data_IF_653315689272
#
_entry.id   IF_653315689272
#
_cell.length_a   1.000
_cell.length_b   1.000
_cell.length_c   1.000
_cell.angle_alpha   90.00
_cell.angle_beta   90.00
_cell.angle_gamma   90.00
#
_symmetry.space_group_name_H-M   'P 1'
#
loop_
_entity.id
_entity.type
_entity.pdbx_description
1 polymer ?
#
# COMPACT_ATOMS: atom_id res chain seq x y z
N UNK A 1 -34.78 8.63 -15.41
CA UNK A 1 -33.43 8.91 -14.65
C UNK A 1 -34.03 8.25 -12.48
N UNK A 2 -32.69 7.77 -12.64
CA UNK A 2 -33.17 7.38 -10.83
C UNK A 2 -32.84 8.70 -9.54
N UNK A 3 -34.12 8.78 -9.49
CA UNK A 3 -34.39 9.98 -8.14
C UNK A 3 -33.13 9.39 -7.17
N UNK A 4 -32.95 10.47 -6.09
CA UNK A 4 -31.71 9.87 -5.02
C UNK A 4 -32.89 10.02 -4.27
N UNK A 5 -33.10 9.11 -3.65
CA UNK A 5 -34.30 8.57 -2.66
C UNK A 5 -33.77 9.43 -1.17
N UNK A 6 -32.50 9.18 -1.03
CA UNK A 6 -32.04 9.76 0.03
C UNK A 6 -30.67 10.84 0.07
N UNK A 7 -30.78 11.91 0.63
CA UNK A 7 -29.57 13.47 0.22
C UNK A 7 -28.24 12.75 0.77
N UNK A 8 -27.76 11.23 0.57
CA UNK A 8 -26.58 11.08 0.58
C UNK A 8 -26.32 10.16 -0.19
N UNK A 9 -25.59 10.37 -1.35
CA UNK A 9 -24.71 9.72 -2.13
C UNK A 9 -23.71 8.77 -1.93
N UNK A 10 -22.96 7.98 -2.45
CA UNK A 10 -21.95 6.98 -2.15
C UNK A 10 -20.83 7.10 -1.88
N UNK A 11 -20.27 8.80 -2.23
CA UNK A 11 -19.29 9.65 -1.80
C UNK A 11 -19.40 10.61 -0.66
N UNK A 12 -20.79 10.84 -0.28
CA UNK A 12 -21.11 11.87 0.73
C UNK A 12 -20.96 13.29 0.41
N UNK A 13 -20.97 13.60 -1.23
CA UNK A 13 -20.44 14.94 -1.28
C UNK A 13 -21.19 15.92 -1.50
N UNK A 14 -22.88 15.80 -0.96
CA UNK A 14 -23.61 16.38 -0.63
C UNK A 14 -23.38 17.33 1.02
N UNK A 15 -22.69 16.44 1.62
CA UNK A 15 -21.95 16.62 3.00
C UNK A 15 -20.98 17.98 3.18
N UNK A 16 -20.76 18.04 1.69
CA UNK A 16 -19.08 19.38 1.64
C UNK A 16 -20.04 20.77 2.00
N UNK A 17 -19.73 21.39 3.25
CA UNK A 17 -19.67 22.20 4.12
C UNK A 17 -18.71 23.45 3.60
N UNK A 18 -17.61 22.91 2.15
CA UNK A 18 -16.87 23.71 1.47
C UNK A 18 -16.07 25.03 2.94
N UNK A 19 -15.48 24.61 3.95
CA UNK A 19 -15.06 24.66 4.69
C UNK A 19 -12.98 24.93 4.53
N UNK A 20 -12.89 23.98 3.27
CA UNK A 20 -11.24 24.34 2.82
C UNK A 20 -9.85 23.69 3.49
N UNK A 21 -10.31 22.95 4.91
CA UNK A 21 -9.53 21.93 5.40
C UNK A 21 -8.82 20.96 4.53
N UNK A 22 -9.67 20.36 3.45
CA UNK A 22 -8.86 19.75 2.97
C UNK A 22 -7.70 20.18 1.95
N UNK A 23 -8.01 20.99 1.65
CA UNK A 23 -6.73 21.96 0.49
C UNK A 23 -5.66 21.89 1.43
N UNK A 24 -6.05 22.51 2.76
CA UNK A 24 -4.86 22.83 3.64
C UNK A 24 -4.04 21.11 3.72
N UNK A 25 -4.50 19.83 3.80
CA UNK A 25 -4.27 19.12 4.52
C UNK A 25 -3.19 18.02 3.04
N UNK A 26 -3.92 18.89 1.70
CA UNK A 26 -3.41 18.52 0.72
C UNK A 26 -1.67 18.61 0.28
N UNK A 27 -0.95 17.53 0.00
CA UNK A 27 0.62 17.65 0.23
C UNK A 27 0.98 18.11 -1.50
N UNK A 28 0.03 18.36 -2.38
CA UNK A 28 0.23 18.40 -3.30
C UNK A 28 -0.28 20.21 -3.67
N UNK A 29 -0.86 20.76 -3.35
CA UNK A 29 -1.22 21.98 -3.87
C UNK A 29 -0.21 23.34 -3.07
N UNK A 30 0.60 22.43 -2.09
CA UNK A 30 2.08 23.66 -1.63
C UNK A 30 2.76 23.66 -2.49
N UNK A 31 3.05 22.47 -3.46
CA UNK A 31 3.98 22.82 -4.42
C UNK A 31 4.04 22.34 -5.67
N UNK A 32 2.89 22.04 -6.25
CA UNK A 32 2.41 22.02 -7.70
C UNK A 32 1.04 23.09 -7.87
N UNK A 33 1.41 24.36 -8.12
CA UNK A 33 0.33 25.25 -8.46
C UNK A 33 -0.66 24.79 -9.55
N UNK A 34 -0.25 24.14 -10.45
CA UNK A 34 -1.61 23.64 -11.64
C UNK A 34 -2.39 22.32 -10.74
N UNK A 35 -2.44 22.07 -9.93
CA UNK A 35 -3.60 21.46 -9.02
C UNK A 35 -4.41 22.52 -8.34
N UNK A 36 -5.45 22.25 -8.75
CA UNK A 36 -6.22 23.46 -8.19
C UNK A 36 -7.07 22.71 -6.58
N UNK A 37 -6.26 21.68 -6.17
CA UNK A 37 -6.55 21.29 -4.83
C UNK A 37 -8.37 20.35 -4.96
N UNK A 38 -7.85 19.37 -3.79
CA UNK A 38 -8.77 18.62 -3.72
C UNK A 38 -10.22 18.92 -3.39
N UNK A 39 -10.41 20.10 -2.88
CA UNK A 39 -11.97 21.04 -3.19
C UNK A 39 -12.43 21.04 -4.45
N UNK A 40 -11.60 21.75 -5.06
CA UNK A 40 -12.40 22.09 -6.43
C UNK A 40 -11.97 21.30 -7.56
N UNK A 41 -11.03 20.18 -7.24
CA UNK A 41 -11.08 18.88 -8.06
C UNK A 41 -12.10 17.55 -7.42
N UNK A 42 -12.26 17.54 -6.21
CA UNK A 42 -13.39 16.95 -5.61
C UNK A 42 -14.74 17.07 -6.19
N UNK A 43 -15.57 17.63 -4.45
CA UNK A 43 -16.70 17.99 -4.39
C UNK A 43 -17.55 19.02 -4.93
N UNK A 44 -16.48 20.56 -4.81
CA UNK A 44 -17.08 21.41 -5.95
C UNK A 44 -17.18 21.23 -7.94
N UNK A 45 -16.16 20.70 -7.86
CA UNK A 45 -15.97 20.39 -9.35
C UNK A 45 -17.00 19.24 -9.55
N UNK A 46 -17.38 18.24 -8.81
CA UNK A 46 -18.11 17.01 -8.88
C UNK A 46 -19.97 17.78 -9.11
N UNK A 47 -20.32 18.50 -8.68
CA UNK A 47 -21.66 19.23 -8.78
C UNK A 47 -21.67 19.81 -10.07
N UNK A 48 -20.75 20.05 -11.01
CA UNK A 48 -20.23 20.61 -12.13
C UNK A 48 -20.48 19.45 -13.22
N UNK A 49 -19.92 18.04 -12.74
CA UNK A 49 -19.69 17.04 -13.60
C UNK A 49 -20.95 16.11 -13.75
N UNK A 50 -21.31 16.03 -12.59
CA UNK A 50 -22.75 15.72 -12.81
C UNK A 50 -23.84 16.28 -13.36
N UNK A 51 -23.79 17.43 -13.69
CA UNK A 51 -24.72 18.04 -14.73
C UNK A 51 -24.08 17.94 -16.48
N UNK A 52 -22.95 18.05 -16.58
CA UNK A 52 -22.30 17.89 -17.53
C UNK A 52 -20.74 17.10 -17.61
N UNK A 53 -20.83 15.99 -18.45
CA UNK A 53 -19.26 15.50 -18.08
C UNK A 53 -18.16 16.70 -18.55
N UNK A 54 -18.22 17.40 -19.96
CA UNK A 54 -17.23 18.46 -19.85
C UNK A 54 -16.27 19.19 -18.76
N UNK A 55 -17.00 19.50 -17.86
CA UNK A 55 -16.36 19.82 -16.75
C UNK A 55 -14.81 18.63 -16.02
N UNK A 56 -14.82 17.99 -16.30
CA UNK A 56 -14.09 16.91 -16.48
C UNK A 56 -13.02 17.79 -16.63
N UNK A 57 -11.66 17.94 -15.77
CA UNK A 57 -10.47 18.42 -16.05
C UNK A 57 -9.10 17.61 -15.26
N UNK A 58 -8.49 17.30 -16.60
CA UNK A 58 -6.97 16.73 -16.78
C UNK A 58 -6.23 16.76 -15.42
N UNK A 59 -6.29 18.29 -14.89
CA UNK A 59 -5.40 18.52 -13.69
C UNK A 59 -6.15 17.72 -12.45
N UNK A 60 -7.35 17.01 -12.50
CA UNK A 60 -7.06 15.53 -11.47
C UNK A 60 -6.19 14.13 -11.43
N UNK A 61 -5.81 14.48 -12.04
CA UNK A 61 -4.04 13.52 -12.36
C UNK A 61 -3.08 14.03 -11.31
N UNK A 62 -2.85 15.14 -11.12
CA UNK A 62 -2.19 15.51 -10.06
C UNK A 62 -2.71 15.03 -8.46
N UNK A 63 -4.01 14.36 -8.19
CA UNK A 63 -4.51 13.82 -6.70
C UNK A 63 -3.16 12.61 -6.93
N UNK A 64 -2.80 12.49 -5.77
CA UNK A 64 -1.92 11.30 -5.24
C UNK A 64 -3.06 10.24 -4.90
N UNK A 65 -4.34 10.46 -4.84
CA UNK A 65 -5.09 9.38 -4.29
C UNK A 65 -4.65 8.98 -2.77
N UNK A 66 -3.72 9.82 -2.07
CA UNK A 66 -3.27 9.38 -0.59
C UNK A 66 -4.34 9.69 0.66
N UNK A 67 -5.43 10.02 0.55
CA UNK A 67 -6.80 10.35 1.52
C UNK A 67 -6.85 11.03 2.49
N UNK A 68 -5.72 11.62 2.66
CA UNK A 68 -5.26 12.97 3.83
C UNK A 68 -6.08 14.27 3.86
N UNK A 69 -6.94 14.28 2.51
CA UNK A 69 -8.22 15.13 2.79
C UNK A 69 -9.52 14.48 3.11
N UNK A 70 -10.07 13.31 2.93
CA UNK A 70 -11.25 12.64 3.66
C UNK A 70 -10.76 12.39 4.97
N UNK A 71 -9.71 11.89 5.70
CA UNK A 71 -8.99 12.22 7.20
C UNK A 71 -9.74 13.44 7.90
N UNK A 72 -8.99 14.09 7.23
CA UNK A 72 -9.07 15.56 7.70
C UNK A 72 -10.78 16.14 7.45
N UNK A 73 -11.33 15.48 6.71
CA UNK A 73 -12.84 16.53 6.39
C UNK A 73 -13.57 16.16 7.69
N UNK A 74 -14.64 17.09 8.33
CA UNK A 74 -15.51 17.24 9.44
C UNK A 74 -16.75 16.50 9.25
N UNK A 75 -17.11 16.17 7.93
CA UNK A 75 -18.33 15.85 7.41
C UNK A 75 -18.31 14.27 6.62
N UNK A 76 -17.26 14.06 6.55
CA UNK A 76 -16.89 12.67 6.18
C UNK A 76 -16.54 12.46 4.39
N UNK A 77 -16.31 13.77 3.61
CA UNK A 77 -16.89 13.66 2.38
C UNK A 77 -15.82 12.43 1.44
N UNK A 78 -15.85 11.76 1.00
CA UNK A 78 -14.72 10.93 0.60
C UNK A 78 -14.31 11.30 -0.68
N UNK A 79 -13.36 12.70 -0.29
CA UNK A 79 -12.39 13.51 -1.96
C UNK A 79 -11.89 12.82 -2.60
N UNK A 80 -11.34 12.13 -2.26
CA UNK A 80 -10.02 10.89 -2.90
C UNK A 80 -11.18 10.29 -3.96
N UNK A 81 -12.00 9.71 -3.82
CA UNK A 81 -12.71 8.61 -3.97
C UNK A 81 -13.91 9.40 -5.20
N UNK A 82 -14.21 10.63 -4.94
CA UNK A 82 -15.03 11.29 -5.49
C UNK A 82 -13.97 11.54 -7.12
N UNK A 83 -12.48 12.27 -6.68
CA UNK A 83 -11.31 12.38 -7.79
C UNK A 83 -11.61 11.09 -8.37
N UNK A 84 -11.32 10.33 -7.69
CA UNK A 84 -10.79 9.25 -8.70
C UNK A 84 -11.92 9.06 -9.76
N UNK A 85 -13.06 8.43 -8.63
CA UNK A 85 -14.13 7.96 -9.67
C UNK A 85 -14.77 8.91 -10.82
N UNK A 86 -14.26 10.24 -10.57
CA UNK A 86 -14.15 11.64 -11.89
C UNK A 86 -13.22 10.71 -12.90
N UNK A 87 -11.88 10.83 -12.77
CA UNK A 87 -10.97 10.06 -13.23
C UNK A 87 -11.22 8.91 -14.02
N UNK A 88 -11.74 7.67 -13.32
CA UNK A 88 -12.58 6.49 -14.34
C UNK A 88 -13.39 6.83 -15.35
N UNK A 89 -14.73 7.46 -14.26
CA UNK A 89 -15.78 8.02 -15.96
C UNK A 89 -15.41 9.19 -16.70
N UNK A 90 -14.81 9.56 -16.93
CA UNK A 90 -14.59 10.76 -17.80
C UNK A 90 -13.32 10.93 -18.57
N UNK A 91 -12.12 10.34 -17.89
CA UNK A 91 -10.86 10.42 -18.82
C UNK A 91 -11.29 9.35 -20.16
N UNK A 92 -11.06 9.95 -21.26
CA UNK A 92 -11.62 9.29 -22.63
C UNK A 92 -10.01 8.79 -23.13
N UNK A 93 -8.83 9.58 -22.52
CA UNK A 93 -7.59 8.95 -22.93
C UNK A 93 -6.74 7.81 -22.53
N UNK A 94 -6.71 6.82 -23.25
CA UNK A 94 -6.07 5.23 -23.55
C UNK A 94 -4.40 5.37 -22.66
N UNK A 95 -4.38 4.12 -21.74
CA UNK A 95 -3.48 4.52 -20.68
C UNK A 95 -2.17 3.70 -21.84
N UNK A 96 -1.19 5.18 -21.64
CA UNK A 96 0.41 5.20 -22.43
C UNK A 96 0.77 3.87 -21.96
N UNK A 97 1.88 3.17 -23.03
CA UNK A 97 2.75 2.11 -23.02
C UNK A 97 3.38 2.24 -21.42
N UNK A 98 4.16 2.91 -21.44
CA UNK A 98 4.75 3.27 -20.00
C UNK A 98 3.79 2.79 -19.11
N UNK A 99 2.58 3.64 -18.81
CA UNK A 99 1.56 3.41 -17.56
C UNK A 99 1.02 1.89 -17.64
N UNK A 100 0.97 1.45 -18.45
CA UNK A 100 0.81 -0.47 -18.83
C UNK A 100 1.53 -1.06 -18.03
N UNK A 101 2.64 -0.79 -18.53
CA UNK A 101 4.07 -1.51 -17.84
C UNK A 101 4.36 -1.55 -16.32
N UNK A 102 3.95 -0.10 -15.66
CA UNK A 102 4.41 0.28 -14.50
C UNK A 102 3.17 -0.07 -13.68
N UNK A 103 1.83 -0.13 -14.49
CA UNK A 103 0.67 -0.77 -13.85
C UNK A 103 0.43 -2.11 -13.83
N UNK A 104 1.19 -2.77 -14.88
CA UNK A 104 1.12 -4.66 -14.65
C UNK A 104 1.87 -5.56 -13.67
N UNK A 105 2.02 -4.66 -12.67
CA UNK A 105 2.60 -5.50 -12.01
C UNK A 105 2.66 -7.33 -11.87
N UNK A 106 1.78 -8.08 -12.06
CA UNK A 106 1.32 -9.41 -12.33
C UNK A 106 2.30 -10.06 -13.52
N UNK A 107 1.59 -9.08 -14.64
CA UNK A 107 2.49 -9.52 -15.75
C UNK A 107 3.91 -9.09 -16.06
N UNK A 108 4.51 -8.83 -15.34
CA UNK A 108 5.83 -7.61 -15.40
C UNK A 108 6.66 -8.41 -14.42
N UNK A 109 5.95 -9.20 -13.15
CA UNK A 109 6.46 -10.12 -12.21
C UNK A 109 6.88 -11.10 -12.94
N UNK A 110 6.07 -11.40 -13.25
CA UNK A 110 5.78 -13.40 -14.31
C UNK A 110 6.65 -13.56 -15.20
N UNK A 111 6.76 -12.55 -16.04
CA UNK A 111 8.24 -12.36 -17.12
C UNK A 111 9.32 -12.18 -16.41
N UNK A 112 9.38 -11.32 -16.19
CA UNK A 112 10.69 -10.22 -15.74
C UNK A 112 11.77 -11.65 -14.45
N UNK A 113 10.96 -12.16 -13.64
CA UNK A 113 11.37 -13.04 -12.64
C UNK A 113 12.09 -14.23 -13.47
N UNK A 114 12.03 -14.15 -14.53
CA UNK A 114 12.63 -16.01 -15.05
C UNK A 114 13.57 -15.51 -15.82
N UNK A 115 14.31 -13.93 -15.98
CA UNK A 115 15.42 -13.35 -16.33
C UNK A 115 15.82 -12.62 -15.44
N UNK A 116 15.74 -12.47 -14.13
CA UNK A 116 15.89 -11.44 -13.17
C UNK A 116 17.28 -10.68 -13.00
N UNK A 117 18.10 -11.75 -13.51
CA UNK A 117 19.45 -11.14 -13.13
C UNK A 117 20.17 -10.52 -14.06
N UNK A 118 19.72 -10.80 -15.46
CA UNK A 118 20.02 -9.82 -16.54
C UNK A 118 19.28 -8.66 -16.76
N UNK A 119 17.84 -8.88 -16.42
CA UNK A 119 16.79 -7.46 -16.32
C UNK A 119 17.43 -5.86 -15.29
N UNK A 120 17.73 -7.15 -13.62
CA UNK A 120 17.90 -6.23 -12.69
C UNK A 120 19.88 -5.55 -12.91
N UNK A 121 20.29 -6.19 -13.87
CA UNK A 121 21.65 -5.48 -14.30
C UNK A 121 21.37 -4.79 -15.66
N UNK A 122 20.21 -4.85 -16.22
CA UNK A 122 20.27 -4.10 -17.38
C UNK A 122 19.79 -2.24 -16.98
N UNK A 123 18.30 -3.08 -15.94
CA UNK A 123 17.78 -1.35 -15.66
C UNK A 123 18.97 -0.77 -14.21
N UNK A 124 19.64 -1.36 -13.58
CA UNK A 124 20.59 -0.87 -13.19
C UNK A 124 21.64 0.14 -14.17
N UNK A 125 21.39 0.31 -15.12
CA UNK A 125 22.83 0.96 -16.04
C UNK A 125 22.44 2.41 -16.18
N UNK A 126 23.13 3.08 -15.98
CA UNK A 126 22.93 5.08 -16.19
C UNK A 126 22.12 5.01 -17.65
N UNK A 127 23.05 4.46 -18.82
CA UNK A 127 22.29 4.12 -19.93
C UNK A 127 21.03 4.05 -20.44
N UNK A 128 20.20 2.52 -19.55
CA UNK A 128 19.16 1.87 -19.56
C UNK A 128 18.13 3.04 -19.46
N UNK A 129 18.81 4.08 -18.05
CA UNK A 129 17.77 4.94 -17.42
C UNK A 129 17.68 6.09 -18.03
N UNK A 130 18.70 6.60 -19.05
CA UNK A 130 18.52 7.89 -19.85
C UNK A 130 17.67 7.26 -21.23
N UNK A 131 17.33 6.70 -21.81
CA UNK A 131 16.56 5.20 -22.49
C UNK A 131 15.63 5.83 -22.39
N UNK A 132 14.93 5.10 -21.16
CA UNK A 132 13.26 5.21 -20.40
C UNK A 132 13.09 6.47 -20.26
N UNK A 133 14.17 7.33 -19.79
CA UNK A 133 13.69 8.51 -19.72
C UNK A 133 13.03 9.89 -20.88
N UNK A 134 14.15 9.24 -22.09
CA UNK A 134 13.44 9.99 -23.46
C UNK A 134 12.45 9.49 -23.94
N UNK A 135 12.35 8.25 -23.65
CA UNK A 135 11.30 7.51 -24.60
C UNK A 135 10.11 7.11 -23.96
N UNK A 136 10.33 6.33 -22.53
CA UNK A 136 9.19 5.89 -21.69
C UNK A 136 8.42 6.88 -20.59
N UNK A 137 9.33 7.96 -20.46
CA UNK A 137 9.39 9.37 -20.12
C UNK A 137 9.21 8.76 -18.44
N UNK A 138 9.76 7.84 -17.76
CA UNK A 138 10.07 7.13 -16.40
C UNK A 138 11.70 8.32 -15.97
N UNK A 139 11.17 8.97 -15.31
CA UNK A 139 12.36 9.63 -14.61
C UNK A 139 13.67 8.87 -14.43
N UNK A 140 15.06 9.42 -15.21
CA UNK A 140 16.01 8.94 -14.49
C UNK A 140 16.78 8.57 -13.54
N UNK A 141 16.02 9.33 -12.32
CA UNK A 141 16.88 9.33 -11.22
C UNK A 141 16.38 7.90 -10.50
N UNK A 142 15.12 7.41 -11.15
CA UNK A 142 14.11 6.38 -10.49
C UNK A 142 15.50 5.12 -10.63
N UNK A 143 14.87 4.30 -10.42
CA UNK A 143 15.66 3.16 -9.66
C UNK A 143 14.32 1.76 -9.35
N UNK A 144 14.25 1.01 -10.66
CA UNK A 144 12.88 0.28 -10.25
C UNK A 144 13.43 -0.90 -9.05
N UNK A 145 12.77 -1.50 -8.41
CA UNK A 145 12.58 -2.50 -6.94
C UNK A 145 13.29 -3.79 -7.95
N UNK A 146 14.11 -4.13 -7.59
CA UNK A 146 14.65 -5.05 -7.69
C UNK A 146 13.97 -6.68 -8.13
N UNK A 147 13.86 -7.59 -9.32
CA UNK A 147 12.88 -8.66 -8.99
C UNK A 147 14.15 -9.69 -8.64
N UNK A 148 13.41 -10.56 -7.78
CA UNK A 148 13.94 -12.04 -7.33
C UNK A 148 14.13 -13.03 -8.28
N UNK A 149 14.90 -14.15 -8.99
CA UNK A 149 14.55 -15.45 -9.98
C UNK A 149 13.42 -16.16 -9.03
N UNK A 150 13.23 -16.17 -7.64
CA UNK A 150 12.77 -17.15 -6.89
C UNK A 150 11.95 -16.46 -6.44
N UNK A 151 10.14 -16.67 -6.96
CA UNK A 151 8.73 -16.00 -6.03
C UNK A 151 8.89 -16.17 -4.83
N UNK A 152 7.71 -15.76 -4.42
CA UNK A 152 7.44 -16.22 -2.18
C UNK A 152 6.40 -17.23 -2.56
N UNK A 153 5.64 -17.08 -3.50
CA UNK A 153 5.13 -18.57 -3.74
C UNK A 153 5.77 -19.71 -4.07
N UNK A 154 6.66 -19.80 -5.05
CA UNK A 154 7.71 -20.88 -5.19
C UNK A 154 8.12 -21.61 -4.08
N UNK A 155 9.27 -20.09 -3.11
CA UNK A 155 9.61 -20.40 -1.85
C UNK A 155 8.72 -20.93 -0.85
N UNK A 156 7.58 -20.47 -0.82
CA UNK A 156 6.75 -21.42 0.00
C UNK A 156 5.71 -22.57 -0.28
N UNK A 157 5.58 -22.77 -1.14
CA UNK A 157 4.99 -24.24 -1.50
C UNK A 157 6.48 -25.45 -1.40
N UNK A 158 7.62 -25.15 -1.75
CA UNK A 158 8.71 -25.65 -1.57
C UNK A 158 9.49 -26.31 -0.08
N UNK A 159 8.75 -25.01 0.89
CA UNK A 159 9.71 -24.83 2.04
C UNK A 159 9.01 -25.15 3.49
N UNK A 160 7.48 -24.61 3.19
CA UNK A 160 6.83 -24.33 4.21
C UNK A 160 4.98 -24.75 4.12
N UNK A 161 5.15 -25.11 3.10
CA UNK A 161 3.55 -24.96 2.91
C UNK A 161 2.97 -26.60 3.56
N UNK A 162 3.99 -28.05 3.26
CA UNK A 162 3.71 -28.86 3.93
C UNK A 162 3.48 -29.41 5.66
N UNK A 163 4.06 -28.08 6.33
CA UNK A 163 4.12 -28.10 7.90
C UNK A 163 3.01 -27.23 8.20
N UNK A 164 2.21 -26.22 7.20
CA UNK A 164 1.29 -25.34 7.92
C UNK A 164 0.00 -25.90 8.48
N UNK A 165 -0.74 -26.71 8.05
CA UNK A 165 -1.54 -27.56 8.59
C UNK A 165 -1.44 -28.68 10.24
N UNK A 166 -0.12 -28.12 10.38
CA UNK A 166 0.42 -29.05 12.27
C UNK A 166 0.12 -27.63 13.18
N UNK A 167 -0.36 -26.14 12.99
CA UNK A 167 -0.76 -26.02 13.73
C UNK A 167 -1.59 -25.72 14.01
N UNK A 168 -2.47 -25.33 15.43
CA UNK A 168 -3.46 -25.03 15.75
C UNK A 168 -4.43 -23.66 15.37
N UNK A 169 -3.63 -23.11 15.06
CA UNK A 169 -4.54 -22.09 14.91
C UNK A 169 -3.94 -21.45 12.91
N UNK A 170 -4.80 -20.79 12.36
CA UNK A 170 -4.63 -20.83 10.51
C UNK A 170 -5.36 -19.46 10.37
N UNK A 171 -4.40 -18.53 9.28
CA UNK A 171 -4.61 -17.12 9.05
C UNK A 171 -4.59 -17.41 7.13
N UNK A 172 -5.10 -16.60 6.61
CA UNK A 172 -4.65 -16.97 4.87
C UNK A 172 -4.15 -15.25 4.84
N UNK A 173 -3.13 -15.44 3.77
CA UNK A 173 -2.11 -14.36 3.43
C UNK A 173 -2.21 -13.96 2.30
N UNK A 174 -2.92 -12.78 2.45
CA UNK A 174 -2.49 -11.97 0.88
C UNK A 174 -0.80 -11.36 1.20
N UNK A 175 -0.10 -11.97 -0.29
CA UNK A 175 0.96 -11.65 -0.05
C UNK A 175 0.94 -10.19 -0.85
N UNK A 176 0.57 -10.34 -2.06
CA UNK A 176 0.18 -9.07 -2.81
C UNK A 176 1.54 -9.13 -3.79
N UNK A 177 1.99 -8.59 -5.13
CA UNK A 177 2.88 -8.64 -5.86
C UNK A 177 4.42 -8.44 -5.77
N UNK A 178 4.54 -6.98 -4.67
CA UNK A 178 5.74 -6.95 -4.42
C UNK A 178 6.99 -8.19 -3.50
N UNK A 179 5.84 -9.12 -2.56
CA UNK A 179 6.41 -9.49 -2.00
C UNK A 179 6.84 -11.01 -2.58
N UNK A 180 5.58 -11.16 -3.78
CA UNK A 180 5.90 -12.33 -4.61
C UNK A 180 7.24 -12.43 -5.19
N UNK A 181 7.60 -11.28 -6.16
CA UNK A 181 8.35 -10.67 -7.24
C UNK A 181 9.59 -9.99 -6.95
N UNK A 182 9.54 -9.40 -5.86
CA UNK A 182 10.19 -7.65 -5.94
C UNK A 182 11.37 -8.83 -4.39
N UNK A 183 10.84 -8.29 -3.01
CA UNK A 183 10.87 -8.82 -1.75
C UNK A 183 9.99 -9.61 -1.17
N UNK A 184 10.66 -11.11 -1.74
CA UNK A 184 9.81 -12.13 -0.53
C UNK A 184 10.65 -12.65 0.83
N UNK A 185 11.60 -11.99 1.06
CA UNK A 185 12.16 -11.49 2.23
C UNK A 185 10.98 -11.39 2.87
N UNK A 186 10.17 -10.31 2.92
CA UNK A 186 8.96 -9.70 4.19
C UNK A 186 8.15 -10.88 4.00
N UNK A 187 7.55 -12.02 2.98
CA UNK A 187 6.80 -13.13 3.40
C UNK A 187 7.40 -14.21 4.18
N UNK A 188 8.51 -14.55 3.73
CA UNK A 188 9.30 -15.46 4.98
C UNK A 188 9.37 -14.86 6.21
N UNK A 189 9.77 -13.51 6.38
CA UNK A 189 9.75 -12.71 7.92
C UNK A 189 8.15 -13.04 8.38
N UNK A 190 6.92 -12.87 7.73
CA UNK A 190 5.42 -12.31 8.14
C UNK A 190 5.21 -14.21 8.56
N UNK A 191 5.74 -15.54 7.54
CA UNK A 191 5.14 -16.52 7.88
C UNK A 191 6.27 -17.07 9.07
N UNK A 192 7.36 -17.14 9.06
CA UNK A 192 7.94 -17.02 10.43
C UNK A 192 7.49 -16.38 12.00
N UNK A 193 7.19 -15.20 12.09
CA UNK A 193 6.60 -14.89 13.02
C UNK A 193 5.40 -15.74 13.41
N UNK A 194 4.21 -15.82 12.19
CA UNK A 194 3.20 -16.05 12.26
C UNK A 194 3.53 -17.61 13.04
N UNK A 195 3.93 -18.51 12.09
CA UNK A 195 4.21 -19.86 12.73
C UNK A 195 5.11 -19.87 14.48
N UNK A 196 6.03 -18.90 14.91
CA UNK A 196 6.15 -18.54 16.13
C UNK A 196 5.21 -18.02 16.96
N UNK A 197 4.11 -17.53 16.89
CA UNK A 197 2.64 -17.32 17.46
C UNK A 197 1.60 -18.81 17.70
N UNK A 198 1.90 -19.59 16.76
CA UNK A 198 1.23 -20.87 16.75
C UNK A 198 0.05 -20.76 15.66
N UNK A 199 0.88 -20.37 14.76
CA UNK A 199 -0.62 -19.78 13.40
C UNK A 199 0.01 -20.31 12.40
N UNK A 200 -0.77 -21.34 11.60
CA UNK A 200 -0.14 -21.72 9.92
C UNK A 200 -0.89 -20.72 9.36
N UNK A 201 0.10 -20.28 8.58
CA UNK A 201 -0.23 -19.57 7.28
C UNK A 201 -0.58 -20.28 6.10
N UNK A 202 -1.46 -19.57 5.34
CA UNK A 202 -2.13 -20.10 4.00
C UNK A 202 -1.98 -19.38 2.92
N UNK A 203 -1.62 -19.39 1.86
CA UNK A 203 -1.96 -18.78 0.43
C UNK A 203 -3.42 -18.85 0.17
N UNK A 204 -3.91 -17.32 -0.36
CA UNK A 204 -5.33 -17.56 -1.27
C UNK A 204 -5.22 -17.92 -2.22
N UNK A 205 -6.22 -18.74 -2.76
CA UNK A 205 -6.04 -19.34 -3.98
C UNK A 205 -6.33 -18.70 -5.11
N UNK A 206 -5.58 -18.68 -6.20
CA UNK A 206 -4.97 -17.62 -7.62
C UNK A 206 -4.99 -15.74 -7.05
N UNK A 207 -4.52 -16.16 -6.36
CA UNK A 207 -4.33 -14.17 -5.79
C UNK A 207 -3.50 -13.40 -7.22
N UNK A 208 -4.01 -12.45 -6.75
CA UNK A 208 -3.93 -11.44 -8.08
C UNK A 208 -3.51 -9.89 -7.90
N UNK A 209 -2.75 -9.53 -8.05
CA UNK A 209 -2.70 -8.14 -7.57
C UNK A 209 -3.29 -7.05 -7.35
N UNK A 210 -3.91 -6.51 -5.79
CA UNK A 210 -4.78 -5.94 -5.45
C UNK A 210 -4.95 -4.20 -6.13
N UNK A 211 -4.44 -4.29 -7.61
CA UNK A 211 -5.23 -3.47 -8.56
C UNK A 211 -4.61 -2.01 -8.11
N UNK A 212 -4.41 -1.43 -7.17
CA UNK A 212 -3.94 -0.19 -6.60
C UNK A 212 -3.54 0.90 -7.78
N UNK A 213 -2.54 0.16 -8.73
CA UNK A 213 -1.71 0.89 -9.94
C UNK A 213 -2.68 0.43 -11.11
N UNK A 214 -3.22 -0.24 -11.12
CA UNK A 214 -4.23 -0.58 -12.13
C UNK A 214 -5.32 0.77 -11.81
N UNK A 215 -5.72 0.79 -10.74
CA UNK A 215 -6.92 2.17 -10.50
C UNK A 215 -6.07 3.48 -10.40
N UNK A 216 -4.91 3.61 -10.28
CA UNK A 216 -4.34 4.83 -10.51
C UNK A 216 -3.41 5.63 -11.91
N UNK A 217 -3.67 4.24 -12.95
CA UNK A 217 -3.35 4.50 -14.41
C UNK A 217 -5.17 4.67 -15.09
N UNK A 218 -5.88 4.41 -14.46
CA UNK A 218 -7.58 3.98 -15.19
C UNK A 218 -7.84 3.19 -16.23
N UNK A 219 -6.86 1.46 -15.21
CA UNK A 219 -7.04 0.32 -16.06
C UNK A 219 -8.39 -0.17 -15.45
N UNK A 220 -9.35 -0.32 -15.22
CA UNK A 220 -10.52 -0.46 -14.54
C UNK A 220 -10.94 -2.02 -15.31
N UNK A 221 -10.95 -2.32 -16.03
CA UNK A 221 -11.38 -3.44 -16.69
C UNK A 221 -10.44 -4.47 -16.25
N UNK A 222 -8.94 -4.71 -15.74
CA UNK A 222 -8.35 -5.64 -15.25
C UNK A 222 -8.09 -5.19 -13.78
N UNK A 223 -8.40 -3.93 -13.33
CA UNK A 223 -8.85 -4.10 -12.13
C UNK A 223 -10.00 -4.22 -11.09
N UNK A 224 -10.91 -4.62 -11.91
CA UNK A 224 -12.25 -5.11 -11.81
C UNK A 224 -12.08 -6.71 -11.51
N UNK A 225 -11.34 -7.10 -12.67
CA UNK A 225 -11.28 -8.92 -12.87
C UNK A 225 -10.38 -9.25 -12.03
N UNK A 226 -9.12 -8.38 -11.41
CA UNK A 226 -8.28 -8.85 -10.65
C UNK A 226 -9.14 -8.79 -9.15
N UNK A 227 -9.70 -7.61 -8.70
CA UNK A 227 -10.79 -7.45 -7.38
C UNK A 227 -11.86 -9.14 -7.54
N UNK A 228 -12.49 -9.10 -8.48
CA UNK A 228 -13.39 -9.78 -8.27
C UNK A 228 -12.95 -10.90 -8.00
N UNK A 229 -11.73 -11.49 -8.55
CA UNK A 229 -11.08 -12.87 -8.35
C UNK A 229 -10.34 -12.92 -6.59
N UNK A 230 -9.92 -11.68 -6.54
CA UNK A 230 -9.41 -11.73 -5.04
C UNK A 230 -10.13 -12.03 -4.15
N UNK A 231 -11.43 -11.27 -4.26
CA UNK A 231 -12.66 -11.04 -3.43
C UNK A 231 -13.16 -12.81 -3.14
N UNK A 232 -13.72 -13.40 -4.63
CA UNK A 232 -14.07 -14.89 -4.25
C UNK A 232 -13.09 -15.61 -3.81
N UNK A 233 -11.50 -15.90 -3.73
CA UNK A 233 -10.58 -16.16 -2.84
C UNK A 233 -10.79 -15.73 -1.43
N UNK A 234 -11.21 -14.72 -1.42
CA UNK A 234 -11.08 -14.13 -0.24
C UNK A 234 -12.66 -15.24 0.84
N UNK A 235 -13.23 -14.83 0.08
CA UNK A 235 -15.07 -15.43 0.50
C UNK A 235 -14.34 -16.51 1.27
N UNK A 236 -13.90 -17.43 0.17
CA UNK A 236 -13.47 -18.82 0.25
C UNK A 236 -12.31 -19.22 1.42
N UNK A 237 -11.72 -18.54 1.79
CA UNK A 237 -10.67 -18.27 3.43
C UNK A 237 -11.43 -18.00 4.37
N UNK A 238 -12.51 -17.09 4.37
CA UNK A 238 -13.58 -16.68 5.17
C UNK A 238 -14.52 -17.52 5.74
N UNK A 239 -15.15 -18.34 4.73
CA UNK A 239 -16.75 -18.70 4.85
C UNK A 239 -16.10 -20.47 4.84
N UNK A 240 -15.47 -21.04 4.03
CA UNK A 240 -15.26 -22.38 3.79
C UNK A 240 -13.95 -22.82 4.40
N UNK A 241 -13.03 -21.71 4.72
CA UNK A 241 -11.51 -22.56 5.17
C UNK A 241 -11.55 -21.58 7.02
N UNK A 242 -12.54 -20.65 7.51
CA UNK A 242 -12.88 -20.03 8.62
C UNK A 242 -11.28 -19.40 9.12
N UNK A 243 -10.78 -18.65 7.92
CA UNK A 243 -9.45 -17.95 7.93
C UNK A 243 -9.49 -16.82 8.07
N UNK A 244 -9.23 -15.73 8.73
CA UNK A 244 -8.83 -14.41 8.34
C UNK A 244 -8.01 -14.11 7.19
N UNK A 245 -7.78 -13.14 6.47
CA UNK A 245 -7.05 -12.74 5.75
C UNK A 245 -6.47 -11.39 6.26
N UNK A 246 -4.78 -11.69 6.30
CA UNK A 246 -3.85 -10.73 7.04
C UNK A 246 -3.17 -10.27 5.89
N UNK A 247 -2.62 -9.40 5.55
CA UNK A 247 -1.55 -8.98 4.61
C UNK A 247 -0.42 -7.68 5.22
N UNK A 248 0.49 -7.47 4.70
CA UNK A 248 1.81 -6.87 4.95
C UNK A 248 2.15 -5.36 4.48
N UNK A 249 0.70 -5.37 3.17
CA UNK A 249 1.02 -3.92 2.52
C UNK A 249 -0.25 -3.44 2.86
N UNK A 250 0.00 -2.15 3.56
CA UNK A 250 -1.02 -1.31 3.61
C UNK A 250 -1.82 -0.90 2.72
N UNK A 251 -1.18 -0.42 1.48
CA UNK A 251 -1.75 -0.07 0.14
C UNK A 251 -2.65 -1.42 -0.18
N UNK A 252 -2.18 -2.26 -0.59
CA UNK A 252 -3.01 -3.18 -0.85
C UNK A 252 -4.36 -3.43 -0.05
N UNK A 253 -4.26 -3.86 1.49
CA UNK A 253 -5.36 -4.00 2.18
C UNK A 253 -6.64 -2.58 2.17
N UNK A 254 -5.89 -1.27 2.37
CA UNK A 254 -6.71 -0.28 2.05
C UNK A 254 -7.75 -0.51 0.44
N UNK A 255 -7.10 -1.00 -0.52
CA UNK A 255 -7.18 -0.82 -1.90
C UNK A 255 -8.93 -2.09 -1.83
N UNK A 256 -8.55 -3.05 -1.31
CA UNK A 256 -9.09 -4.42 -1.14
C UNK A 256 -10.48 -3.98 -0.42
N UNK A 257 -9.97 -3.23 1.05
CA UNK A 257 -11.50 -3.25 2.07
C UNK A 257 -11.97 -2.15 1.43
N UNK A 258 -11.17 -0.75 1.09
CA UNK A 258 -12.14 0.19 1.21
C UNK A 258 -12.46 0.77 -0.57
N UNK A 259 -11.52 0.94 -1.43
CA UNK A 259 -11.96 1.12 -2.64
C UNK A 259 -12.10 0.35 -3.38
N UNK A 260 -12.53 -0.94 -3.36
CA UNK A 260 -13.18 -1.67 -4.76
C UNK A 260 -14.63 -1.66 -4.52
N UNK A 261 -15.09 -1.47 -3.60
CA UNK A 261 -16.75 -1.02 -3.48
C UNK A 261 -16.94 0.30 -4.13
N UNK A 262 -15.89 1.25 -3.92
CA UNK A 262 -16.57 2.73 -4.06
C UNK A 262 -16.07 2.78 -5.63
N UNK A 263 -14.54 2.38 -6.21
CA UNK A 263 -14.01 2.64 -7.61
C UNK A 263 -14.19 1.88 -8.47
N UNK A 264 -14.53 0.53 -8.10
CA UNK A 264 -14.64 -1.31 -8.87
C UNK A 264 -15.74 -1.38 -9.09
N UNK A 265 -16.93 -0.86 -7.83
CA UNK A 265 -18.05 -1.73 -7.72
C UNK A 265 -18.14 -3.47 -7.55
N UNK A 266 -16.85 -3.57 -6.84
CA UNK A 266 -16.86 -4.98 -6.48
C UNK A 266 -17.52 -5.11 -4.63
N UNK A 267 -18.39 -5.85 -4.22
CA UNK A 267 -18.79 -5.85 -2.84
C UNK A 267 -18.08 -6.61 -2.61
N UNK A 268 -17.94 -5.90 -1.02
CA UNK A 268 -16.57 -6.62 -0.03
C UNK A 268 -17.54 -6.53 1.50
N UNK A 269 -18.46 -5.77 1.18
CA UNK A 269 -19.09 -6.30 2.17
C UNK A 269 -19.64 -6.55 3.70
N UNK A 270 -19.59 -8.27 3.27
CA UNK A 270 -20.25 -9.38 4.03
C UNK A 270 -18.25 -9.92 4.76
N UNK A 271 -17.33 -9.59 4.04
CA UNK A 271 -15.60 -9.98 3.82
C UNK A 271 -15.09 -8.62 4.75
N UNK A 272 -15.44 -7.73 4.64
CA UNK A 272 -14.41 -6.38 4.59
C UNK A 272 -13.71 -6.54 6.43
N UNK A 273 -14.63 -6.91 7.10
CA UNK A 273 -13.79 -6.86 8.30
C UNK A 273 -12.84 -8.10 8.79
N UNK A 274 -12.87 -9.19 7.94
CA UNK A 274 -12.32 -10.09 7.82
C UNK A 274 -10.76 -9.91 6.81
N UNK A 275 -10.52 -8.54 7.02
CA UNK A 275 -9.08 -8.42 5.82
C UNK A 275 -8.66 -7.63 6.76
N UNK A 276 -7.52 -7.84 6.91
CA UNK A 276 -6.32 -6.72 8.24
C UNK A 276 -4.90 -6.68 7.79
N UNK A 277 -4.59 -5.83 8.73
CA UNK A 277 -2.90 -6.05 7.94
C UNK A 277 -2.24 -6.75 9.46
N UNK A 278 -1.44 -7.70 9.07
CA UNK A 278 -0.73 -8.53 9.75
C UNK A 278 -0.26 -8.04 11.15
N UNK A 279 0.07 -7.00 11.08
CA UNK A 279 0.47 -5.99 12.32
C UNK A 279 -0.67 -5.81 13.29
N UNK A 280 -1.55 -5.52 13.14
CA UNK A 280 -2.79 -5.39 13.57
C UNK A 280 -3.64 -6.41 14.66
N UNK A 281 -3.63 -7.64 13.32
CA UNK A 281 -3.62 -8.69 13.50
C UNK A 281 -3.15 -9.32 15.06
N UNK A 282 -1.33 -9.19 15.33
CA UNK A 282 -0.40 -9.87 15.96
C UNK A 282 -1.40 -8.35 16.89
N UNK A 283 -0.80 -7.52 17.10
CA UNK A 283 -1.10 -6.28 18.23
C UNK A 283 -2.70 -7.25 18.60
N UNK A 284 -3.64 -7.20 18.44
CA UNK A 284 -4.97 -7.68 18.60
C UNK A 284 -4.57 -9.38 19.45
N UNK A 285 -3.96 -10.49 18.86
CA UNK A 285 -3.88 -11.77 19.63
C UNK A 285 -2.72 -11.34 21.05
N UNK A 286 -2.18 -10.59 21.04
CA UNK A 286 -1.15 -9.76 22.24
C UNK A 286 -1.97 -9.05 23.28
N UNK A 287 -2.89 -8.48 22.65
CA UNK A 287 -3.95 -7.50 24.14
C UNK A 287 -5.16 -8.33 24.27
N UNK A 288 -5.36 -9.43 23.37
CA UNK A 288 -6.40 -10.63 24.10
C UNK A 288 -5.52 -11.87 24.90
N UNK A 289 -4.50 -11.43 25.30
CA UNK A 289 -3.46 -12.49 25.78
C UNK A 289 -3.90 -13.99 25.28
N UNK A 290 -3.77 -14.12 24.00
CA UNK A 290 -3.61 -15.09 22.96
C UNK A 290 -2.10 -15.51 22.66
N UNK A 291 -1.75 -14.65 22.41
CA UNK A 291 -0.59 -14.77 22.18
C UNK A 291 0.75 -13.83 23.36
N UNK A 292 1.94 -14.36 23.19
CA UNK A 292 3.69 -13.86 23.80
C UNK A 292 4.37 -13.68 22.72
N UNK A 293 4.87 -12.83 23.41
CA UNK A 293 6.56 -12.30 21.80
C UNK A 293 7.47 -12.63 22.74
N UNK A 294 8.51 -13.06 22.71
CA UNK A 294 9.94 -13.85 23.38
C UNK A 294 11.20 -12.77 22.95
N UNK A 295 11.41 -11.84 23.25
CA UNK A 295 12.47 -10.61 22.18
C UNK A 295 14.07 -11.56 22.40
N UNK A 296 14.74 -10.98 21.65
CA UNK A 296 16.48 -11.34 21.96
C UNK A 296 16.76 -10.40 22.61
N UNK A 297 17.78 -10.29 23.52
CA UNK A 297 18.05 -9.87 24.45
C UNK A 297 19.23 -8.79 24.33
N UNK A 298 19.73 -8.84 22.83
CA UNK A 298 20.79 -8.19 22.69
C UNK A 298 20.09 -6.51 21.34
N UNK A 299 19.15 -7.19 20.14
CA UNK A 299 18.16 -6.51 19.58
C UNK A 299 18.36 -4.75 20.44
N UNK A 300 18.91 -4.08 19.61
CA UNK A 300 19.03 -2.84 19.69
C UNK A 300 18.43 -2.03 18.53
N UNK A 301 18.24 -0.76 18.34
CA UNK A 301 18.03 -0.21 17.13
C UNK A 301 17.20 0.93 17.31
N UNK A 302 17.52 2.38 17.04
CA UNK A 302 16.70 3.59 16.46
C UNK A 302 16.20 3.44 15.55
N UNK A 303 15.12 3.65 15.60
CA UNK A 303 13.59 2.90 14.52
C UNK A 303 12.93 4.84 14.19
N UNK A 304 13.18 5.22 13.16
CA UNK A 304 12.36 6.12 12.32
C UNK A 304 11.15 5.34 11.69
N UNK A 305 9.69 5.71 12.33
CA UNK A 305 8.52 5.37 11.73
C UNK A 305 8.25 6.51 10.83
N UNK A 306 7.51 5.93 9.78
CA UNK A 306 6.96 7.10 8.69
C UNK A 306 5.79 6.70 8.31
N UNK A 307 4.41 6.86 8.71
CA UNK A 307 3.19 6.34 8.92
C UNK A 307 2.57 6.78 7.41
N UNK A 308 2.13 5.63 6.29
CA UNK A 308 1.87 5.69 5.03
C UNK A 308 0.79 6.27 5.25
N UNK A 309 0.17 7.16 4.16
CA UNK A 309 -1.14 7.39 3.89
C UNK A 309 -2.45 6.95 4.14
N UNK A 310 -2.30 5.67 3.72
CA UNK A 310 -3.41 4.32 3.48
C UNK A 310 -3.44 4.62 4.85
N UNK A 311 -2.35 3.69 5.45
CA UNK A 311 -2.40 4.06 7.32
C UNK A 311 -3.15 4.58 7.86
N UNK A 312 -2.42 5.98 8.11
CA UNK A 312 -3.87 7.16 8.34
C UNK A 312 -5.03 6.84 8.24
N UNK A 313 -5.32 6.89 6.85
CA UNK A 313 -6.86 6.33 6.44
C UNK A 313 -7.51 5.44 6.89
N UNK A 314 -6.57 4.34 7.18
CA UNK A 314 -7.15 3.45 8.10
C UNK A 314 -7.41 3.41 9.83
N UNK A 315 -6.39 4.58 10.19
CA UNK A 315 -6.35 4.43 11.29
C UNK A 315 -5.43 3.57 12.20
N UNK A 316 -4.58 2.65 11.53
CA UNK A 316 -4.24 1.33 11.66
C UNK A 316 -2.34 1.17 11.54
N UNK A 317 -1.77 2.66 12.25
CA UNK A 317 -0.36 2.85 12.41
C UNK A 317 -0.14 2.80 13.80
N UNK A 318 -1.25 2.69 14.24
CA UNK A 318 -0.45 2.39 16.07
C UNK A 318 -0.32 1.20 16.54
N UNK A 319 -1.08 -0.22 15.78
CA UNK A 319 -0.40 -1.04 15.59
C UNK A 319 0.55 -1.41 15.30
N UNK A 320 1.16 -0.96 14.68
CA UNK A 320 2.63 -1.36 14.20
C UNK A 320 3.67 -0.63 15.09
N UNK A 321 3.31 0.60 15.26
CA UNK A 321 3.91 1.65 16.56
C UNK A 321 4.05 1.13 17.81
N UNK A 322 3.19 0.55 18.19
CA UNK A 322 3.22 -0.44 19.50
C UNK A 322 3.68 -1.81 19.69
N UNK A 323 4.05 -2.30 18.82
CA UNK A 323 4.26 -3.62 18.01
C UNK A 323 5.69 -3.12 18.37
N UNK A 324 6.37 -2.27 17.79
CA UNK A 324 7.75 -1.72 17.85
C UNK A 324 8.50 -1.35 19.19
N UNK A 325 7.56 -0.82 19.81
CA UNK A 325 7.78 -0.42 21.24
C UNK A 325 7.83 -1.26 22.09
N UNK A 326 7.24 -2.62 21.76
CA UNK A 326 7.62 -3.67 22.78
C UNK A 326 8.92 -4.23 22.52
N UNK A 327 9.64 -4.19 21.65
CA UNK A 327 10.68 -4.60 21.61
C UNK A 327 11.95 -3.98 22.64
N UNK A 328 12.49 -4.64 23.74
CA UNK A 328 13.18 -4.39 24.29
C UNK A 328 14.60 -3.25 23.79
N UNK A 329 14.93 -2.41 24.14
CA UNK A 329 16.27 -1.56 23.70
C UNK A 329 15.81 -1.19 22.58
N UNK A 330 14.96 -1.15 21.41
CA UNK A 330 14.44 -0.03 20.88
C UNK A 330 14.02 1.75 21.16
N UNK A 331 15.16 2.24 20.21
CA UNK A 331 14.07 3.91 20.38
C UNK A 331 13.45 4.19 19.16
N UNK A 332 11.96 5.06 19.34
CA UNK A 332 11.37 4.65 18.23
C UNK A 332 10.85 6.35 18.47
N UNK A 333 10.97 6.78 16.98
CA UNK A 333 10.65 8.23 17.03
C UNK A 333 9.42 7.86 15.97
N UNK A 334 8.32 8.64 15.96
CA UNK A 334 7.58 8.70 15.20
C UNK A 334 7.56 9.98 14.08
N UNK A 335 7.82 9.98 12.90
CA UNK A 335 7.73 11.07 12.18
C UNK A 335 6.82 11.99 12.26
N UNK A 336 6.68 12.98 11.92
CA UNK A 336 5.41 14.00 11.65
C UNK A 336 5.30 14.19 10.55
N UNK A 337 5.35 12.91 9.61
CA UNK A 337 5.22 13.07 7.90
C UNK A 337 3.88 13.18 7.45
N UNK A 338 3.91 14.14 6.45
CA UNK A 338 2.69 14.06 5.62
C UNK A 338 2.64 13.11 4.54
N UNK A 339 3.45 12.40 3.32
CA UNK A 339 3.27 12.18 2.26
C UNK A 339 5.03 11.92 1.88
N UNK A 340 4.97 10.68 1.33
CA UNK A 340 6.21 10.59 0.98
C UNK A 340 6.73 11.03 -0.56
N UNK A 341 5.15 11.32 -1.12
CA UNK A 341 5.25 11.67 -2.73
C UNK A 341 5.09 10.91 -3.53
N UNK A 342 5.72 9.63 -3.81
CA UNK A 342 5.83 8.86 -4.52
C UNK A 342 4.34 8.18 -5.20
N UNK A 343 3.02 7.87 -4.37
CA UNK A 343 1.76 7.67 -4.75
C UNK A 343 1.84 6.42 -6.24
N UNK A 344 2.55 5.31 -5.13
CA UNK A 344 2.71 4.17 -6.50
C UNK A 344 3.74 4.38 -7.64
N UNK A 345 2.68 4.73 -8.65
CA UNK A 345 3.85 4.72 -10.10
C UNK A 345 3.68 6.20 -10.50
N UNK A 346 3.19 7.34 -9.93
CA UNK A 346 3.02 8.58 -10.28
C UNK A 346 4.21 9.42 -10.02
N UNK A 347 5.40 9.05 -8.88
CA UNK A 347 6.48 9.93 -9.16
C UNK A 347 7.50 8.91 -9.74
N UNK A 348 7.64 8.22 -10.58
CA UNK A 348 7.90 7.33 -11.64
C UNK A 348 8.10 8.46 -12.76
N UNK A 349 6.97 8.50 -13.11
CA UNK A 349 6.71 9.73 -14.60
C UNK A 349 7.33 11.04 -14.52
N UNK A 350 8.38 11.23 -15.64
CA UNK A 350 9.23 12.01 -15.39
C UNK A 350 8.91 13.60 -15.01
N UNK A 351 7.55 13.90 -15.76
CA UNK A 351 6.24 14.82 -15.57
C UNK A 351 6.16 15.34 -13.95
N UNK A 352 6.56 14.35 -13.32
CA UNK A 352 5.55 14.48 -11.64
C UNK A 352 7.04 14.37 -11.06
N UNK A 353 8.67 14.25 -11.13
CA UNK A 353 9.64 13.41 -10.40
C UNK A 353 9.67 14.72 -9.52
N UNK A 354 9.89 16.15 -9.55
CA UNK A 354 10.11 17.30 -8.66
C UNK A 354 9.10 17.15 -7.62
N UNK A 355 7.81 17.22 -8.42
CA UNK A 355 6.46 17.74 -7.71
C UNK A 355 6.83 16.41 -6.13
N UNK A 356 6.78 15.46 -6.89
CA UNK A 356 7.09 13.87 -5.82
C UNK A 356 8.31 14.25 -5.37
N UNK A 357 9.21 14.44 -5.51
CA UNK A 357 10.66 15.22 -4.36
C UNK A 357 9.71 16.17 -3.61
N UNK A 358 9.71 17.18 -4.06
CA UNK A 358 9.42 18.53 -3.23
C UNK A 358 7.95 17.89 -2.23
N UNK A 359 7.07 17.13 -2.16
CA UNK A 359 6.05 16.72 -1.75
C UNK A 359 6.81 16.01 -0.48
N UNK A 360 7.80 14.56 -0.90
CA UNK A 360 8.76 14.40 0.22
C UNK A 360 9.80 14.80 0.83
N UNK A 361 10.07 16.10 1.09
CA UNK A 361 11.09 16.87 0.80
C UNK A 361 11.02 17.04 2.79
N UNK A 362 10.05 17.29 3.45
CA UNK A 362 9.98 17.55 4.77
C UNK A 362 10.01 15.99 6.03
N UNK A 363 9.74 14.92 5.01
CA UNK A 363 10.27 13.49 5.67
C UNK A 363 11.36 13.32 5.57
N UNK A 364 12.18 13.71 4.38
CA UNK A 364 13.43 13.14 3.98
C UNK A 364 13.94 14.37 4.99
N UNK A 365 13.82 15.27 5.19
CA UNK A 365 14.67 16.49 6.09
C UNK A 365 14.65 16.23 6.88
N UNK A 366 13.77 15.25 8.14
CA UNK A 366 13.36 14.90 9.28
C UNK A 366 14.19 13.61 8.80
N UNK A 367 14.56 12.24 8.38
CA UNK A 367 14.91 11.29 8.46
C UNK A 367 16.53 11.81 8.92
N UNK A 368 17.44 12.43 7.76
CA UNK A 368 18.03 13.29 7.64
C UNK A 368 19.14 14.03 8.98
N UNK A 369 18.16 14.61 9.83
CA UNK A 369 18.00 14.92 10.97
C UNK A 369 18.51 14.21 12.55
N UNK A 370 17.52 13.10 12.28
CA UNK A 370 17.44 12.17 13.08
C UNK A 370 18.14 11.08 13.24
N UNK A 371 18.87 10.86 12.02
CA UNK A 371 19.74 9.85 11.47
C UNK A 371 19.33 8.47 12.32
N UNK A 372 18.31 7.96 11.98
CA UNK A 372 18.18 6.70 12.72
C UNK A 372 18.54 5.65 11.92
N UNK A 373 19.05 4.53 12.55
CA UNK A 373 19.43 3.00 11.85
C UNK A 373 18.95 3.04 10.30
N UNK A 374 17.80 2.98 10.68
CA UNK A 374 16.46 2.42 9.93
C UNK A 374 15.00 3.06 9.82
N UNK A 375 14.49 3.28 8.78
CA UNK A 375 12.98 3.86 9.00
C UNK A 375 12.30 2.29 8.47
N UNK A 376 11.05 2.39 9.75
CA UNK A 376 10.13 1.55 9.67
C UNK A 376 8.62 1.81 8.79
N UNK A 377 8.43 1.31 7.74
CA UNK A 377 7.50 1.77 7.17
C UNK A 377 6.19 0.44 6.79
N UNK A 378 5.29 0.19 6.49
CA UNK A 378 3.72 -0.56 6.11
C UNK A 378 3.63 -0.26 4.45
N UNK A 379 4.61 0.45 3.51
CA UNK A 379 3.83 0.74 2.18
C UNK A 379 5.34 0.71 1.70
N UNK A 380 5.04 -0.75 0.65
CA UNK A 380 6.39 -1.09 -0.33
C UNK A 380 6.64 0.32 -1.06
N UNK A 381 5.89 1.08 -1.70
CA UNK A 381 5.89 2.24 -2.44
C UNK A 381 6.71 3.44 -1.81
N UNK A 382 6.16 3.47 -0.46
CA UNK A 382 6.73 4.41 0.22
C UNK A 382 8.39 4.24 0.77
N UNK A 383 8.88 2.60 1.02
CA UNK A 383 9.95 2.46 1.32
C UNK A 383 11.05 2.65 0.04
N UNK A 384 10.47 2.48 -1.65
CA UNK A 384 11.12 2.58 -2.33
C UNK A 384 11.62 4.64 -2.67
N UNK A 385 10.71 5.03 -2.16
CA UNK A 385 11.33 6.89 -2.15
C UNK A 385 11.80 7.08 -1.01
N UNK A 386 11.42 6.53 -0.12
CA UNK A 386 12.33 6.63 1.06
C UNK A 386 13.94 6.31 1.00
N UNK A 387 14.03 5.22 0.38
CA UNK A 387 15.53 4.58 -0.26
C UNK A 387 16.11 5.19 -1.13
N UNK A 388 15.17 5.40 -2.37
CA UNK A 388 16.04 6.42 -3.39
C UNK A 388 16.47 7.75 -2.99
N UNK A 389 15.74 8.32 -2.13
CA UNK A 389 15.93 10.29 -1.32
C UNK A 389 16.75 10.12 -0.19
N UNK A 390 16.78 9.13 0.07
CA UNK A 390 17.62 8.78 1.81
C UNK A 390 18.66 7.68 1.60
N UNK A 391 19.55 7.82 2.55
CA UNK A 391 20.75 6.65 2.32
C UNK A 391 20.33 5.47 3.55
N UNK A 392 19.10 5.51 3.61
CA UNK A 392 18.34 4.71 5.10
C UNK A 392 17.34 3.84 4.24
N UNK A 393 18.25 2.63 5.41
CA UNK A 393 17.50 1.39 4.77
C UNK A 393 16.31 1.37 5.51
N UNK A 394 15.04 0.84 4.45
CA UNK A 394 13.41 1.05 5.17
C UNK A 394 13.11 -0.63 5.33
N UNK A 395 12.56 -0.51 6.21
CA UNK A 395 12.24 -2.11 7.03
C UNK A 395 10.40 -2.20 6.89
N UNK A 396 9.54 -3.01 6.76
CA UNK A 396 8.54 -3.50 7.10
C UNK A 396 8.24 -3.90 8.79
N UNK A 397 7.62 -3.34 9.35
CA UNK A 397 7.67 -3.67 10.92
C UNK A 397 7.29 -5.29 10.94
N UNK A 398 7.07 -6.23 9.85
CA UNK A 398 6.97 -7.36 10.02
C UNK A 398 8.64 -7.88 10.13
N UNK A 399 8.77 -7.23 9.56
CA UNK A 399 10.86 -7.60 9.21
C UNK A 399 11.14 -7.34 10.21
N UNK A 400 11.06 -6.38 10.81
CA UNK A 400 11.63 -5.88 12.36
C UNK A 400 11.36 -7.09 13.21
N UNK A 401 9.78 -7.44 13.61
CA UNK A 401 10.07 -7.94 14.03
C UNK A 401 10.84 -9.80 14.25
N UNK A 402 10.44 -10.37 13.20
CA UNK A 402 11.31 -11.47 12.39
C UNK A 402 12.99 -11.30 12.75
N UNK A 403 13.34 -9.98 12.95
CA UNK A 403 14.67 -9.74 13.24
C UNK A 403 14.85 -9.44 15.14
N UNK A 404 14.27 -8.84 15.81
CA UNK A 404 14.02 -8.63 16.77
C UNK A 404 13.28 -10.13 18.05
N UNK A 405 13.04 -11.08 17.37
CA UNK A 405 11.98 -12.24 18.22
C UNK A 405 13.32 -13.14 18.51
N UNK A 406 13.10 -14.04 19.65
CA UNK A 406 13.83 -14.88 19.89
C UNK A 406 12.47 -16.39 19.35
N UNK A 407 12.54 -16.52 17.71
CA UNK A 407 11.43 -17.40 16.95
C UNK A 407 10.95 -18.67 18.08
N UNK A 408 12.83 -19.11 18.46
CA UNK A 408 12.60 -20.98 19.14
C UNK A 408 11.79 -20.21 20.37
N UNK A 409 12.06 -19.49 21.15
CA UNK A 409 11.49 -18.94 22.51
C UNK A 409 10.02 -18.65 22.41
N UNK A 410 9.68 -17.61 21.17
CA UNK A 410 8.53 -17.36 21.63
C UNK A 410 7.68 -18.60 21.07
N UNK A 411 8.04 -19.71 19.93
CA UNK A 411 7.20 -20.63 19.89
C UNK A 411 6.83 -21.51 20.94
N UNK A 412 7.93 -21.89 21.91
CA UNK A 412 7.80 -22.62 23.37
C UNK A 412 7.18 -21.56 24.34
N UNK A 413 7.03 -20.57 24.12
CA UNK A 413 5.71 -19.58 24.93
C UNK A 413 4.32 -19.53 24.79
N UNK A 414 4.29 -19.64 23.37
CA UNK A 414 3.04 -20.34 22.45
C UNK A 414 2.39 -21.39 22.21
N UNK A 415 3.06 -22.69 22.91
CA UNK A 415 2.58 -23.86 22.84
C UNK A 415 1.56 -23.97 23.84
#
# INVERSE_FOLDING_TARGET
MKMQEKNISANNFEQCIKCTVCTVYCPVVPVNPLYPGPKQAGPDGERLRLKKGLFFDNTLKYCLNCKRCEVACPSGVRIGDIIQSARIKYNTEPPKLRDMILASTDLMGSVVTKVAPVANFALGLKPTKVVMDAVLKVDKHRTFPKYTSKTFESWFKKNVMSFQDTFKHHVSYFHGCYVNYNYPQLGKDLVSVMNALGYGVHLLDKEKCCGTALIANCMIDKAKKNAAQNIESIRKSVYERQMPVIGASSSCNFTIRDEYPHLLGIDNSDVRDYIELATRFIYRLIDEGKVKLVFKKDYKAKIAYHTPCHMEKLGWGIFSTELIRMIPGVELTILDSNCCGIAGTYGFKKENYEVAQAIGKPLFDQIARLKPDFVACDCETCKWQIEMSTEKEVKNPISILAEALDLVATSEANK
#
